data_IF_769914238248
#
_entry.id   IF_769914238248
#
_cell.length_a   1.000
_cell.length_b   1.000
_cell.length_c   1.000
_cell.angle_alpha   90.00
_cell.angle_beta   90.00
_cell.angle_gamma   90.00
#
_symmetry.space_group_name_H-M   'P 1'
#
loop_
_entity.id
_entity.type
_entity.pdbx_description
1 polymer ?
#
# COMPACT_ATOMS: atom_id res chain seq x y z
N UNK A 1 -8.12 -3.87 -13.42
CA UNK A 1 -6.68 -3.42 -13.45
C UNK A 1 -6.45 -3.89 -12.10
N UNK A 2 -5.09 -4.48 -12.13
CA UNK A 2 -4.98 -4.62 -10.52
C UNK A 2 -4.56 -3.13 -9.72
N UNK A 3 -5.18 -3.50 -8.39
CA UNK A 3 -5.39 -2.26 -7.62
C UNK A 3 -4.26 -2.34 -6.51
N UNK A 4 -3.20 -1.40 -6.67
CA UNK A 4 -2.03 -0.90 -5.54
C UNK A 4 -2.56 -1.21 -3.70
N UNK A 5 -2.52 -2.01 -2.83
CA UNK A 5 -2.81 -1.95 -1.67
C UNK A 5 -1.58 -1.31 -1.00
N UNK A 6 -1.60 0.07 -0.39
CA UNK A 6 -0.28 0.64 0.89
C UNK A 6 -0.73 1.21 1.55
N UNK A 7 -0.05 1.01 2.76
CA UNK A 7 -0.46 1.89 3.89
C UNK A 7 0.13 3.43 3.66
N UNK A 8 -0.66 4.06 4.96
CA UNK A 8 -0.69 5.71 4.72
C UNK A 8 0.93 6.08 4.90
N UNK A 9 2.16 5.71 4.74
CA UNK A 9 2.93 6.03 5.70
C UNK A 9 3.51 7.41 4.65
N UNK A 10 4.28 8.32 5.17
CA UNK A 10 4.46 9.63 4.63
C UNK A 10 5.48 9.90 3.12
N UNK A 11 5.67 8.49 2.91
CA UNK A 11 6.85 8.24 1.65
C UNK A 11 5.97 8.07 0.46
N UNK A 12 4.54 7.19 0.65
CA UNK A 12 3.56 6.54 -0.11
C UNK A 12 2.45 8.07 -0.55
N UNK A 13 2.16 8.60 0.30
CA UNK A 13 1.33 9.95 0.34
C UNK A 13 2.02 11.12 -0.18
N UNK A 14 3.53 10.86 -0.21
CA UNK A 14 4.35 12.01 -0.92
C UNK A 14 3.64 12.55 -2.79
N UNK A 15 3.88 14.18 -2.75
CA UNK A 15 3.85 13.68 -4.21
C UNK A 15 4.31 13.40 -5.49
N UNK A 16 5.30 13.56 -5.17
CA UNK A 16 6.09 12.75 -5.91
C UNK A 16 6.06 11.26 -6.45
N UNK A 17 5.87 10.39 -5.32
CA UNK A 17 5.08 9.11 -5.12
C UNK A 17 3.96 8.99 -6.26
N UNK A 18 2.46 9.55 -5.14
CA UNK A 18 1.73 10.25 -6.04
C UNK A 18 1.11 10.36 -7.32
N UNK A 19 2.32 11.53 -8.12
CA UNK A 19 2.31 11.91 -9.18
C UNK A 19 2.96 10.87 -10.15
N UNK A 20 4.13 10.13 -9.54
CA UNK A 20 4.17 8.95 -10.34
C UNK A 20 2.88 7.76 -11.06
N UNK A 21 2.18 7.68 -9.83
CA UNK A 21 1.55 6.76 -9.75
C UNK A 21 0.43 7.02 -10.87
N UNK A 22 -0.50 8.25 -10.52
CA UNK A 22 -0.97 8.63 -11.84
C UNK A 22 -0.21 8.61 -13.12
N UNK A 23 0.84 8.69 -13.12
CA UNK A 23 1.43 8.56 -14.55
C UNK A 23 1.51 7.24 -15.28
N UNK A 24 1.21 6.47 -14.41
CA UNK A 24 1.49 4.59 -15.30
C UNK A 24 0.16 4.62 -14.73
N UNK A 25 -0.95 5.22 -14.33
CA UNK A 25 -2.60 4.89 -13.90
C UNK A 25 -2.31 3.78 -13.20
N UNK A 26 -2.02 4.00 -11.95
CA UNK A 26 -1.85 3.10 -11.28
C UNK A 26 -3.26 3.32 -9.84
N UNK A 27 -4.25 2.53 -9.64
CA UNK A 27 -5.71 2.54 -9.19
C UNK A 27 -4.82 2.34 -7.95
N UNK A 28 -5.48 3.60 -6.53
CA UNK A 28 -5.27 3.08 -5.06
C UNK A 28 -6.70 2.23 -4.47
N UNK A 29 -6.51 1.15 -3.48
CA UNK A 29 -7.06 1.72 -2.50
C UNK A 29 -6.87 2.13 -1.60
N UNK A 30 -8.12 3.27 -0.56
CA UNK A 30 -8.13 3.58 0.27
C UNK A 30 -7.94 2.63 1.93
N UNK A 31 -7.04 3.17 2.23
CA UNK A 31 -6.55 2.10 3.58
C UNK A 31 -6.80 2.64 5.09
N UNK A 32 -7.48 2.08 5.74
CA UNK A 32 -7.51 3.30 7.01
C UNK A 32 -6.53 2.98 7.98
N UNK A 33 -6.18 3.68 8.79
CA UNK A 33 -4.83 4.11 9.36
C UNK A 33 -4.92 3.43 10.53
N UNK A 34 -3.49 2.87 10.59
CA UNK A 34 -3.38 1.62 11.95
C UNK A 34 -4.27 0.13 11.86
N UNK A 35 -4.11 0.17 10.85
CA UNK A 35 -4.89 -1.49 10.37
C UNK A 35 -4.00 -2.53 9.88
N UNK A 36 -3.01 -2.51 10.78
CA UNK A 36 -1.94 -3.85 10.21
C UNK A 36 -2.91 -5.41 9.70
N UNK A 37 -3.78 -5.68 10.81
CA UNK A 37 -4.53 -7.16 10.75
C UNK A 37 -5.25 -6.55 8.97
N UNK A 38 -5.48 -5.49 8.45
CA UNK A 38 -6.16 -5.70 6.94
C UNK A 38 -5.05 -6.20 6.04
N UNK A 39 -3.80 -5.89 6.08
CA UNK A 39 -2.80 -5.96 5.48
C UNK A 39 -2.16 -7.33 5.30
N UNK A 40 -2.07 -8.12 3.98
CA UNK A 40 -1.78 -9.34 3.71
C UNK A 40 -0.79 -9.33 3.75
N UNK A 41 0.39 -8.72 3.67
CA UNK A 41 1.61 -8.72 4.17
C UNK A 41 2.39 -9.30 5.51
N UNK A 42 1.14 -8.95 6.52
CA UNK A 42 1.77 -9.10 7.95
C UNK A 42 1.37 -10.92 7.97
N UNK A 43 0.40 -11.21 7.03
CA UNK A 43 0.02 -12.86 7.14
C UNK A 43 1.55 -13.69 6.13
N UNK A 44 1.82 -13.05 4.70
CA UNK A 44 3.43 -13.71 4.36
C UNK A 44 4.46 -13.24 5.66
N UNK A 45 4.49 -12.50 5.66
CA UNK A 45 6.15 -12.00 6.79
C UNK A 45 5.72 -13.29 8.27
N UNK A 46 4.51 -13.64 8.84
CA UNK A 46 4.23 -14.43 9.85
C UNK A 46 4.57 -15.39 9.16
N UNK A 47 4.58 -16.17 8.18
CA UNK A 47 5.05 -17.39 7.31
C UNK A 47 6.06 -17.41 7.36
N UNK A 48 7.17 -16.69 6.70
CA UNK A 48 8.26 -16.33 6.31
C UNK A 48 9.27 -16.19 7.88
N UNK A 49 8.83 -15.65 9.13
CA UNK A 49 9.57 -15.64 10.06
C UNK A 49 9.26 -17.33 10.66
N UNK A 50 8.21 -18.17 10.39
CA UNK A 50 8.22 -19.58 11.14
C UNK A 50 9.39 -20.21 10.74
#
# INVERSE_FOLDING_TARGET
MPILMEDNVSIHTAKLTKGYHTYYGVEYMEWPSRSPDLNPIENVWRLLKA
#
